data_IF_175539556937
#
_entry.id   IF_175539556937
#
_cell.length_a   1.000
_cell.length_b   1.000
_cell.length_c   1.000
_cell.angle_alpha   90.00
_cell.angle_beta   90.00
_cell.angle_gamma   90.00
#
_symmetry.space_group_name_H-M   'P 1'
#
loop_
_entity.id
_entity.type
_entity.pdbx_description
1 polymer ?
#
# COMPACT_ATOMS: atom_id res chain seq x y z
N UNK A 1 6.21 -29.26 26.60
CA UNK A 1 6.20 -28.54 26.46
C UNK A 1 6.57 -28.22 27.14
N UNK A 2 6.44 -28.63 25.62
CA UNK A 2 6.59 -27.51 26.11
C UNK A 2 6.37 -27.12 25.98
N UNK A 3 6.23 -28.12 25.21
CA UNK A 3 6.52 -27.17 25.04
C UNK A 3 6.78 -27.06 24.96
N UNK A 4 6.64 -26.98 24.22
CA UNK A 4 6.69 -26.36 24.08
C UNK A 4 7.03 -26.30 24.16
N UNK A 5 6.41 -26.64 23.29
CA UNK A 5 6.32 -25.48 23.20
C UNK A 5 6.24 -25.46 23.50
N UNK A 6 6.77 -25.69 23.39
CA UNK A 6 7.00 -24.86 23.86
C UNK A 6 6.75 -24.33 23.80
N UNK A 7 6.91 -24.95 23.33
CA UNK A 7 6.65 -23.81 23.88
C UNK A 7 6.77 -23.46 24.05
N UNK A 8 6.69 -23.42 23.97
CA UNK A 8 6.44 -22.68 24.92
C UNK A 8 6.15 -22.38 24.92
N UNK A 9 6.55 -23.24 24.54
CA UNK A 9 5.73 -22.21 24.91
C UNK A 9 5.48 -21.68 24.95
N UNK A 10 5.32 -21.88 24.88
CA UNK A 10 4.72 -21.40 25.16
C UNK A 10 4.91 -21.47 24.81
N UNK A 11 3.66 -21.70 25.13
CA UNK A 11 3.53 -21.20 24.44
C UNK A 11 3.16 -20.78 23.98
N UNK A 12 2.31 -20.78 24.70
CA UNK A 12 1.67 -19.68 23.64
C UNK A 12 1.32 -18.58 23.97
N UNK A 13 1.65 -18.24 24.90
CA UNK A 13 1.60 -17.25 25.51
C UNK A 13 1.05 -16.05 24.84
N UNK A 14 0.82 -14.71 25.17
CA UNK A 14 1.12 -14.10 25.05
C UNK A 14 1.32 -14.10 23.11
N UNK A 15 0.67 -14.92 23.17
CA UNK A 15 1.19 -16.22 21.46
C UNK A 15 0.55 -14.99 20.63
N UNK A 16 -0.49 -14.34 20.88
CA UNK A 16 -1.02 -12.76 20.17
C UNK A 16 0.16 -11.94 19.67
N UNK A 17 0.90 -11.16 20.51
CA UNK A 17 1.88 -10.51 20.21
C UNK A 17 3.07 -10.60 19.95
N UNK A 18 3.53 -12.65 20.36
CA UNK A 18 4.28 -13.03 19.30
C UNK A 18 3.82 -13.61 18.02
N UNK A 19 3.05 -13.53 18.11
CA UNK A 19 2.53 -13.56 16.18
C UNK A 19 2.55 -12.44 15.18
N UNK A 20 2.23 -11.58 15.99
CA UNK A 20 2.74 -10.16 15.33
C UNK A 20 4.01 -9.81 15.03
N UNK A 21 4.97 -10.39 16.36
CA UNK A 21 6.15 -9.97 15.61
C UNK A 21 6.66 -11.09 14.72
N UNK A 22 5.90 -11.95 14.74
CA UNK A 22 6.71 -13.37 13.65
C UNK A 22 6.10 -13.32 12.38
N UNK A 23 4.76 -12.50 12.15
CA UNK A 23 4.43 -11.88 10.97
C UNK A 23 5.30 -10.71 10.59
N UNK A 24 5.97 -9.84 11.49
CA UNK A 24 6.50 -9.16 11.11
C UNK A 24 7.52 -9.34 10.04
N UNK A 25 8.73 -10.22 11.04
CA UNK A 25 9.71 -11.00 10.75
C UNK A 25 9.80 -11.66 9.81
N UNK A 26 8.52 -12.57 9.34
CA UNK A 26 8.65 -13.44 7.65
C UNK A 26 8.25 -12.22 6.43
N UNK A 27 7.45 -10.81 6.89
CA UNK A 27 7.54 -9.73 6.32
C UNK A 27 8.94 -9.37 5.18
N UNK A 28 9.62 -9.04 6.56
CA UNK A 28 11.00 -8.59 6.17
C UNK A 28 12.10 -9.93 5.73
N UNK A 29 11.53 -11.15 5.56
CA UNK A 29 12.64 -12.04 5.70
C UNK A 29 12.24 -12.27 4.18
N UNK A 30 10.88 -12.16 3.87
CA UNK A 30 10.14 -12.62 2.26
C UNK A 30 11.00 -11.38 1.71
N UNK A 31 11.04 -10.43 1.74
CA UNK A 31 11.58 -9.40 0.45
C UNK A 31 13.20 -8.93 1.35
N UNK A 32 13.67 -9.71 1.70
CA UNK A 32 15.24 -9.41 2.71
C UNK A 32 15.01 -8.02 3.22
N UNK A 33 15.75 -7.30 3.41
CA UNK A 33 15.82 -6.21 4.27
C UNK A 33 14.65 -4.84 3.31
N UNK A 34 14.41 -3.97 3.92
CA UNK A 34 13.71 -3.43 3.60
C UNK A 34 14.44 -2.79 2.39
N UNK A 35 13.73 -3.03 1.41
CA UNK A 35 14.26 -2.97 -0.05
C UNK A 35 14.13 -1.22 -0.66
N UNK A 36 14.66 -0.08 -0.51
CA UNK A 36 14.99 0.83 -0.58
C UNK A 36 14.88 1.13 -2.40
N UNK A 37 15.40 0.09 -2.45
CA UNK A 37 15.65 -0.19 -4.19
C UNK A 37 14.80 -0.45 -4.77
N UNK A 38 13.99 0.52 -6.08
CA UNK A 38 13.13 -0.13 -6.92
C UNK A 38 13.20 -1.52 -7.05
N UNK A 39 12.16 -2.10 -7.79
CA UNK A 39 12.03 -3.22 -8.09
C UNK A 39 12.26 -2.89 -9.69
N UNK A 40 13.35 -3.54 -10.55
CA UNK A 40 13.19 -3.04 -11.61
C UNK A 40 12.31 -3.32 -12.74
N UNK A 41 11.71 -4.49 -12.26
CA UNK A 41 10.71 -5.63 -13.00
C UNK A 41 9.37 -4.88 -12.30
N UNK A 42 8.75 -3.77 -11.37
CA UNK A 42 7.76 -3.30 -10.87
C UNK A 42 7.60 -2.67 -11.39
N UNK A 43 6.36 -2.42 -12.34
CA UNK A 43 5.86 -1.63 -13.70
C UNK A 43 5.26 -0.06 -12.70
N UNK A 44 5.13 -0.30 -11.58
CA UNK A 44 4.32 0.89 -10.81
C UNK A 44 5.41 1.96 -10.86
N UNK A 45 6.27 1.30 -9.89
CA UNK A 45 7.22 2.42 -9.75
C UNK A 45 7.97 3.46 -10.48
N UNK A 46 8.47 4.53 -9.93
CA UNK A 46 8.67 5.68 -10.58
C UNK A 46 7.40 6.42 -11.31
N UNK A 47 5.76 5.53 -11.04
CA UNK A 47 4.72 6.44 -12.23
C UNK A 47 3.64 6.80 -11.23
N UNK A 48 3.07 7.77 -11.58
CA UNK A 48 1.77 8.42 -10.62
C UNK A 48 0.43 7.15 -11.32
N UNK A 49 0.00 7.05 -10.06
CA UNK A 49 -1.41 5.52 -10.59
C UNK A 49 -2.43 6.02 -9.80
N UNK A 50 -3.91 5.68 -10.63
CA UNK A 50 -5.07 5.99 -9.74
C UNK A 50 -5.22 4.32 -9.01
N UNK A 51 -4.99 4.12 -8.44
CA UNK A 51 -5.28 2.67 -7.43
C UNK A 51 -6.91 2.70 -6.85
N UNK A 52 -6.87 1.73 -7.61
CA UNK A 52 -8.73 0.86 -6.40
C UNK A 52 -8.39 0.09 -6.07
N UNK A 53 -8.47 -0.29 -4.11
CA UNK A 53 -8.24 -1.19 -3.54
C UNK A 53 -9.78 -1.50 -3.07
N UNK A 54 -10.12 -2.48 -2.59
CA UNK A 54 -11.16 -3.09 -2.14
C UNK A 54 -11.90 -2.40 -1.39
N UNK A 55 -12.01 -1.22 -0.76
CA UNK A 55 -12.64 -0.58 0.03
C UNK A 55 -12.66 1.34 -0.38
N UNK A 56 -11.19 1.32 -1.26
CA UNK A 56 -11.47 2.94 -1.71
C UNK A 56 -10.41 2.75 -2.40
N UNK A 57 -10.25 3.82 -2.91
CA UNK A 57 -9.27 4.54 -3.80
C UNK A 57 -8.22 6.01 -3.65
N UNK A 58 -7.07 5.38 -4.26
CA UNK A 58 -5.67 6.50 -3.97
C UNK A 58 -5.30 6.46 -4.74
N UNK A 59 -4.69 8.09 -5.33
CA UNK A 59 -4.03 8.78 -6.49
C UNK A 59 -2.73 9.10 -6.08
N UNK A 60 -1.84 8.50 -6.26
CA UNK A 60 -0.14 8.72 -5.47
C UNK A 60 1.08 8.22 -6.89
N UNK A 61 2.12 8.49 -6.13
CA UNK A 61 3.86 8.51 -6.75
C UNK A 61 3.86 7.18 -6.23
N UNK A 62 4.01 5.87 -7.06
CA UNK A 62 4.92 5.26 -6.34
C UNK A 62 6.31 4.95 -6.33
N UNK A 63 6.67 5.36 -5.08
CA UNK A 63 8.16 5.64 -5.33
C UNK A 63 8.74 4.14 -4.88
N UNK A 64 8.49 3.26 -4.77
CA UNK A 64 9.42 1.95 -4.63
C UNK A 64 7.96 0.85 -3.71
N UNK A 65 8.41 -0.38 -4.09
CA UNK A 65 7.98 -1.73 -3.57
C UNK A 65 8.43 -2.23 -2.05
N UNK A 66 8.18 -2.10 -0.83
CA UNK A 66 8.65 -2.80 -0.11
C UNK A 66 7.57 -3.87 0.44
N UNK A 67 8.30 -4.87 -0.01
CA UNK A 67 7.71 -6.47 0.64
C UNK A 67 6.54 -6.55 -0.50
N UNK A 68 5.63 -6.41 0.57
CA UNK A 68 4.05 -7.00 0.14
C UNK A 68 3.30 -5.71 0.00
N UNK A 69 3.87 -4.48 -0.06
CA UNK A 69 3.67 -2.92 0.28
C UNK A 69 4.20 -1.96 -0.84
N UNK A 70 3.28 -1.48 -1.56
CA UNK A 70 3.59 0.21 -2.44
C UNK A 70 3.76 1.16 -1.66
N UNK A 71 5.65 1.86 -1.67
CA UNK A 71 4.90 2.73 -0.83
C UNK A 71 4.57 4.27 -1.65
N UNK A 72 3.63 5.20 -1.40
CA UNK A 72 3.50 6.48 -2.13
C UNK A 72 3.74 7.98 -1.59
N UNK A 73 4.28 8.74 -2.35
CA UNK A 73 4.71 10.03 -2.15
C UNK A 73 2.85 10.92 -3.20
N UNK A 74 2.92 11.66 -1.97
CA UNK A 74 2.05 12.40 -1.74
C UNK A 74 0.69 11.93 -2.34
N UNK A 75 0.27 10.92 -1.97
CA UNK A 75 -0.96 10.33 -2.02
C UNK A 75 -1.78 11.29 -1.65
N UNK A 76 -3.18 10.46 -2.19
CA UNK A 76 -4.51 11.21 -1.95
C UNK A 76 -5.61 9.80 -1.92
N UNK A 77 -6.57 10.30 -0.63
CA UNK A 77 -7.37 9.33 -0.43
C UNK A 77 -8.48 9.83 -1.66
N UNK A 78 -9.13 8.66 -2.41
CA UNK A 78 -10.25 9.65 -3.17
C UNK A 78 -11.64 8.72 -3.00
N UNK A 79 -12.67 10.13 -2.40
CA UNK A 79 -13.37 9.00 -2.12
C UNK A 79 -14.48 8.99 -2.75
N UNK A 80 -14.65 10.16 -3.82
CA UNK A 80 -16.10 10.39 -5.09
C UNK A 80 -15.24 10.64 -5.90
N UNK A 81 -14.60 9.72 -7.27
CA UNK A 81 -13.99 10.60 -8.25
C UNK A 81 -14.84 10.86 -9.52
N UNK A 82 -16.38 10.69 -9.22
CA UNK A 82 -17.06 11.05 -10.13
C UNK A 82 -17.19 10.41 -10.68
N UNK A 83 -17.49 10.42 -12.24
CA UNK A 83 -17.60 9.55 -13.65
C UNK A 83 -15.86 9.07 -13.75
N UNK A 84 -15.74 7.53 -13.49
CA UNK A 84 -14.96 7.07 -13.85
C UNK A 84 -13.81 7.19 -14.40
N UNK A 85 -14.70 7.75 -16.39
CA UNK A 85 -13.56 7.64 -16.94
C UNK A 85 -13.55 9.14 -17.25
N UNK A 86 -14.09 9.86 -16.80
CA UNK A 86 -13.90 11.05 -16.92
C UNK A 86 -12.44 11.66 -15.76
N UNK A 87 -12.60 10.91 -14.31
CA UNK A 87 -11.17 10.82 -13.79
C UNK A 87 -9.98 10.40 -14.49
N UNK A 88 -10.27 9.61 -15.58
CA UNK A 88 -8.64 8.95 -15.83
C UNK A 88 -8.61 9.90 -17.20
N UNK A 89 -9.43 9.94 -17.96
CA UNK A 89 -8.87 11.24 -18.87
C UNK A 89 -8.69 12.45 -18.71
N UNK A 90 -9.25 13.26 -17.67
CA UNK A 90 -9.31 14.65 -17.57
C UNK A 90 -8.72 15.05 -16.12
N UNK A 91 -8.74 13.84 -15.47
CA UNK A 91 -8.36 13.97 -13.92
C UNK A 91 -9.36 14.86 -13.15
N UNK A 92 -10.07 14.72 -13.55
CA UNK A 92 -11.59 15.50 -12.41
C UNK A 92 -11.91 14.56 -10.96
N UNK A 93 -11.78 15.08 -9.84
CA UNK A 93 -12.62 13.92 -8.66
C UNK A 93 -13.62 15.09 -8.17
N UNK A 94 -14.48 14.29 -7.61
CA UNK A 94 -15.47 14.99 -6.68
C UNK A 94 -14.90 15.01 -5.46
N UNK A 95 -14.33 14.28 -4.89
CA UNK A 95 -14.06 14.58 -3.30
C UNK A 95 -12.47 13.62 -3.16
N UNK A 96 -11.84 14.25 -2.82
CA UNK A 96 -10.69 13.54 -2.75
C UNK A 96 -10.09 14.16 -1.41
N UNK A 97 -8.95 13.79 -0.85
CA UNK A 97 -8.52 14.59 0.21
C UNK A 97 -6.96 14.03 0.62
N UNK A 98 -5.67 14.98 0.16
CA UNK A 98 -4.57 14.57 0.08
C UNK A 98 -3.80 14.08 1.81
N UNK A 99 -3.50 13.02 1.66
CA UNK A 99 -3.09 12.25 2.69
C UNK A 99 -1.37 11.95 2.93
N UNK A 100 -0.63 12.72 1.57
CA UNK A 100 0.71 13.09 2.23
C UNK A 100 1.41 11.70 1.97
N UNK A 101 2.57 11.06 2.35
CA UNK A 101 3.00 10.05 2.39
C UNK A 101 1.80 8.40 2.48
N UNK A 102 2.58 7.35 1.79
CA UNK A 102 1.06 6.38 2.32
C UNK A 102 1.70 5.06 1.79
N UNK A 103 1.32 4.07 2.70
CA UNK A 103 1.29 2.54 1.72
C UNK A 103 0.18 1.67 1.35
N UNK A 104 -0.18 0.99 0.95
CA UNK A 104 -0.74 0.39 0.34
C UNK A 104 -0.62 -0.84 0.12
N UNK A 105 -1.22 -2.04 0.35
CA UNK A 105 -0.83 -3.31 0.78
C UNK A 105 -1.10 -4.20 -0.58
N UNK A 106 -0.37 -4.72 -1.47
CA UNK A 106 -0.43 -5.62 -2.59
C UNK A 106 -1.70 -6.26 -2.68
N UNK A 107 -1.93 -6.79 -1.97
CA UNK A 107 -3.33 -7.88 -1.74
C UNK A 107 -4.81 -7.18 -1.89
N UNK A 108 -4.77 -5.79 -1.59
CA UNK A 108 -6.11 -5.25 -1.70
C UNK A 108 -6.00 -4.73 -2.68
N UNK A 109 -4.97 -4.32 -3.78
CA UNK A 109 -5.46 -3.89 -5.18
C UNK A 109 -5.68 -4.35 -5.79
N UNK A 110 -6.58 -4.01 -6.25
CA UNK A 110 -7.70 -4.39 -7.35
C UNK A 110 -7.28 -4.19 -8.70
N UNK A 111 -6.94 -3.25 -9.08
CA UNK A 111 -6.50 -2.53 -10.57
C UNK A 111 -6.04 -1.54 -9.80
N UNK A 112 -5.16 -0.99 -11.29
CA UNK A 112 -4.38 0.28 -11.27
C UNK A 112 -4.44 0.98 -12.67
N UNK A 113 -4.66 2.47 -12.92
CA UNK A 113 -4.60 3.32 -13.79
C UNK A 113 -3.39 4.61 -13.95
N UNK A 114 -2.84 4.53 -14.88
CA UNK A 114 -1.83 5.37 -14.95
C UNK A 114 -2.55 6.55 -14.95
N UNK A 115 -1.57 7.74 -13.96
CA UNK A 115 -2.39 8.94 -13.29
C UNK A 115 -1.77 9.93 -14.42
N UNK A 116 -2.12 10.47 -15.36
CA UNK A 116 -0.93 11.34 -16.26
C UNK A 116 -1.39 12.72 -15.52
N UNK A 117 -2.07 13.22 -14.73
CA UNK A 117 -2.66 14.57 -14.11
C UNK A 117 -1.55 14.93 -13.17
N UNK A 118 -1.98 16.28 -12.59
CA UNK A 118 -1.07 16.72 -11.33
C UNK A 118 -1.59 15.62 -10.47
N UNK A 119 -0.72 15.37 -9.21
CA UNK A 119 -1.57 14.85 -7.60
C UNK A 119 -2.52 15.81 -7.43
N UNK A 120 -3.31 15.86 -6.58
CA UNK A 120 -3.98 16.48 -5.96
C UNK A 120 -3.20 17.33 -4.58
N UNK A 121 -3.19 18.47 -4.50
CA UNK A 121 -3.01 19.13 -3.45
C UNK A 121 -3.92 19.31 -2.40
N UNK A 122 -4.93 19.47 -2.97
CA UNK A 122 -5.98 20.59 -2.04
C UNK A 122 -7.57 19.51 -1.83
N UNK A 123 -7.49 19.69 -0.82
CA UNK A 123 -9.23 18.50 -0.37
C UNK A 123 -10.06 19.52 -1.04
N UNK A 124 -10.87 18.52 -1.42
CA UNK A 124 -12.22 18.75 -2.23
C UNK A 124 -13.32 17.99 -1.63
#
# INVERSE_FOLDING_TARGET
>A
MQSHLHTKGDDVKTVTLDLEDDVVAALREQVGEPDDKPTPDDPMVGGKWFIRTVTFHLIGKVVRRSGLFLVLQDASWVADSGRFMQAIKNGTLSEVEPVGDAIVGLASIVDAFPWKHALPKDQK
#
